data_IF_789347741048
#
_entry.id   IF_789347741048
#
_cell.length_a   1.000
_cell.length_b   1.000
_cell.length_c   1.000
_cell.angle_alpha   90.00
_cell.angle_beta   90.00
_cell.angle_gamma   90.00
#
_symmetry.space_group_name_H-M   'P 1'
#
loop_
_entity.id
_entity.type
_entity.pdbx_description
1 polymer ?
#
# COMPACT_ATOMS: atom_id res chain seq x y z
N UNK A 1 -3.39 -5.02 -42.53
CA UNK A 1 -3.82 -6.19 -42.26
C UNK A 1 -2.93 -6.74 -41.14
N UNK A 2 -3.46 -7.65 -40.15
CA UNK A 2 -2.48 -8.29 -38.77
C UNK A 2 -1.61 -9.41 -39.37
N UNK A 3 -1.95 -9.74 -40.70
CA UNK A 3 -0.80 -11.11 -40.81
C UNK A 3 -0.35 -10.10 -42.57
N UNK A 4 1.10 -10.41 -42.22
CA UNK A 4 1.58 -10.02 -43.12
C UNK A 4 2.63 -11.02 -43.82
N UNK A 5 3.51 -11.08 -44.95
CA UNK A 5 4.64 -12.26 -44.96
C UNK A 5 5.27 -11.84 -43.52
N UNK A 6 5.99 -11.04 -43.07
CA UNK A 6 7.03 -10.64 -41.38
C UNK A 6 6.45 -10.69 -40.11
N UNK A 7 5.19 -10.70 -40.15
CA UNK A 7 4.26 -10.13 -39.16
C UNK A 7 3.16 -11.18 -38.84
N UNK A 8 3.32 -12.19 -38.32
CA UNK A 8 2.71 -12.91 -37.87
C UNK A 8 2.08 -13.92 -39.08
N UNK A 9 2.54 -14.26 -39.80
CA UNK A 9 2.24 -14.96 -41.36
C UNK A 9 1.72 -16.20 -41.33
N UNK A 10 1.69 -17.17 -40.39
CA UNK A 10 0.58 -18.19 -39.97
C UNK A 10 -1.24 -17.76 -39.90
N UNK A 11 -1.06 -16.56 -39.83
CA UNK A 11 -2.45 -15.75 -39.28
C UNK A 11 -3.32 -15.93 -41.24
N UNK A 12 -2.05 -15.86 -42.37
CA UNK A 12 -2.89 -15.64 -43.67
C UNK A 12 -3.54 -17.50 -43.84
N UNK A 13 -3.61 -18.45 -42.89
CA UNK A 13 -3.52 -19.94 -43.13
C UNK A 13 -5.17 -20.00 -42.69
N UNK A 14 -5.43 -19.25 -41.88
CA UNK A 14 -6.68 -19.23 -41.16
C UNK A 14 -8.05 -19.06 -41.98
N UNK A 15 -7.84 -19.02 -43.22
CA UNK A 15 -9.19 -18.93 -44.24
C UNK A 15 -9.00 -20.60 -44.63
N UNK A 16 -8.17 -21.82 -44.37
CA UNK A 16 -8.05 -23.08 -44.45
C UNK A 16 -8.91 -23.50 -43.25
N UNK A 17 -9.61 -23.11 -42.34
CA UNK A 17 -9.96 -23.35 -41.14
C UNK A 17 -11.38 -23.19 -41.19
N UNK A 18 -11.98 -22.17 -42.44
CA UNK A 18 -13.40 -22.40 -42.64
C UNK A 18 -13.95 -23.63 -43.66
N UNK A 19 -13.04 -24.12 -43.76
CA UNK A 19 -13.03 -25.44 -44.73
C UNK A 19 -13.88 -26.68 -44.12
N UNK A 20 -13.32 -26.43 -42.57
CA UNK A 20 -13.68 -28.06 -41.61
C UNK A 20 -15.54 -27.51 -41.53
N UNK A 21 -15.92 -26.51 -41.92
CA UNK A 21 -17.71 -26.14 -41.64
C UNK A 21 -17.79 -26.33 -39.79
N UNK A 22 -16.79 -25.16 -39.40
CA UNK A 22 -17.06 -25.15 -37.46
C UNK A 22 -17.57 -23.71 -38.05
N UNK A 23 -18.45 -23.24 -36.70
CA UNK A 23 -18.89 -21.80 -36.49
C UNK A 23 -17.27 -21.16 -35.88
N UNK A 24 -16.83 -19.70 -36.62
CA UNK A 24 -15.85 -18.88 -36.41
C UNK A 24 -16.19 -18.38 -35.21
N UNK A 25 -15.70 -17.89 -34.56
CA UNK A 25 -15.31 -16.46 -33.96
C UNK A 25 -14.20 -15.65 -33.65
N UNK A 26 -14.21 -14.56 -34.39
CA UNK A 26 -13.17 -13.61 -34.55
C UNK A 26 -13.01 -12.50 -33.68
N UNK A 27 -12.53 -12.24 -32.74
CA UNK A 27 -12.31 -11.01 -31.62
C UNK A 27 -11.46 -10.32 -32.06
N UNK A 28 -11.49 -9.19 -32.35
CA UNK A 28 -10.59 -7.78 -32.58
C UNK A 28 -11.22 -6.17 -31.89
N UNK A 29 -10.44 -5.43 -31.52
CA UNK A 29 -10.60 -4.51 -30.97
C UNK A 29 -10.19 -2.96 -32.21
N UNK A 30 -9.69 -3.88 -33.38
CA UNK A 30 -9.18 -2.35 -34.22
C UNK A 30 -9.33 -2.52 -35.56
N UNK A 31 -10.16 -3.39 -35.71
CA UNK A 31 -11.06 -3.66 -37.21
C UNK A 31 -11.42 -2.84 -37.59
N UNK A 32 -11.15 -1.39 -38.85
CA UNK A 32 -12.02 -0.49 -39.37
C UNK A 32 -12.58 -1.09 -40.22
N UNK A 33 -13.82 -0.52 -40.78
CA UNK A 33 -14.76 -0.72 -41.83
C UNK A 33 -13.97 -0.97 -43.15
N UNK A 34 -13.44 -0.16 -43.49
CA UNK A 34 -12.61 0.01 -44.39
C UNK A 34 -11.95 -1.51 -44.84
N UNK A 35 -11.48 -2.35 -44.27
CA UNK A 35 -10.50 -3.48 -43.92
C UNK A 35 -11.08 -4.75 -44.08
N UNK A 36 -12.76 -4.22 -43.29
CA UNK A 36 -13.25 -5.96 -43.45
C UNK A 36 -13.39 -6.65 -44.32
N UNK A 37 -13.62 -5.82 -45.72
CA UNK A 37 -14.33 -7.12 -47.03
C UNK A 37 -12.67 -7.97 -47.16
N UNK A 38 -11.32 -6.90 -46.98
CA UNK A 38 -10.25 -7.71 -46.82
C UNK A 38 -10.09 -8.66 -46.11
N UNK A 39 -10.19 -8.54 -44.65
CA UNK A 39 -10.21 -9.62 -43.87
C UNK A 39 -11.27 -11.12 -44.19
N UNK A 40 -12.62 -10.49 -44.46
CA UNK A 40 -13.43 -11.57 -45.05
C UNK A 40 -12.78 -12.77 -46.47
N UNK A 41 -12.15 -11.83 -47.28
CA UNK A 41 -11.32 -13.08 -47.99
C UNK A 41 -10.14 -13.71 -47.28
N UNK A 42 -9.91 -13.08 -46.55
CA UNK A 42 -8.56 -13.67 -45.59
C UNK A 42 -8.98 -15.10 -44.86
N UNK A 43 -9.94 -14.66 -44.30
CA UNK A 43 -10.83 -15.72 -44.05
C UNK A 43 -11.80 -16.85 -44.23
N UNK A 44 -11.95 -16.64 -45.78
CA UNK A 44 -12.71 -17.07 -46.02
C UNK A 44 -13.73 -17.53 -46.01
N UNK A 45 -14.55 -16.39 -45.58
CA UNK A 45 -16.09 -15.80 -44.97
C UNK A 45 -16.27 -14.65 -46.52
N UNK A 46 -17.98 -15.12 -46.58
CA UNK A 46 -18.71 -13.90 -47.43
C UNK A 46 -19.16 -13.27 -46.29
N UNK A 47 -19.88 -12.08 -47.30
CA UNK A 47 -19.79 -11.05 -46.21
C UNK A 47 -21.31 -11.07 -45.50
N UNK A 48 -22.62 -12.04 -46.40
CA UNK A 48 -23.90 -12.33 -45.95
C UNK A 48 -23.72 -13.56 -45.15
N UNK A 49 -22.80 -13.98 -45.10
CA UNK A 49 -22.58 -15.09 -43.74
C UNK A 49 -21.83 -14.50 -42.69
N UNK A 50 -21.73 -13.41 -42.43
CA UNK A 50 -20.90 -12.75 -41.51
C UNK A 50 -21.54 -11.87 -40.76
N UNK A 51 -21.91 -12.28 -39.54
CA UNK A 51 -22.69 -11.54 -38.35
C UNK A 51 -21.55 -10.62 -38.07
N UNK A 52 -21.70 -9.33 -37.86
CA UNK A 52 -20.31 -8.37 -37.28
C UNK A 52 -21.57 -7.72 -36.01
N UNK A 53 -21.00 -7.85 -35.04
CA UNK A 53 -21.35 -7.07 -33.21
C UNK A 53 -20.12 -6.27 -33.03
N UNK A 54 -19.89 -4.90 -33.22
CA UNK A 54 -19.32 -3.53 -32.85
C UNK A 54 -20.02 -2.77 -32.01
N UNK A 55 -19.33 -2.69 -30.53
CA UNK A 55 -19.38 -1.92 -29.40
C UNK A 55 -18.94 -0.89 -29.68
N UNK A 56 -19.21 0.57 -29.40
CA UNK A 56 -18.92 1.80 -29.21
C UNK A 56 -17.80 1.86 -27.85
N UNK A 57 -17.17 2.59 -28.44
CA UNK A 57 -15.37 2.57 -27.76
C UNK A 57 -15.62 3.71 -26.65
N UNK A 58 -16.47 4.68 -26.95
CA UNK A 58 -16.83 5.81 -26.05
C UNK A 58 -17.29 5.36 -24.32
N UNK A 59 -15.93 5.69 -23.99
CA UNK A 59 -16.32 5.13 -21.83
C UNK A 59 -16.45 6.62 -21.47
N UNK A 60 -17.56 6.28 -20.87
CA UNK A 60 -18.28 8.41 -20.04
C UNK A 60 -17.93 8.02 -18.74
N UNK A 61 -16.93 7.10 -18.04
CA UNK A 61 -16.15 7.48 -17.15
C UNK A 61 -14.54 7.99 -17.43
N UNK A 62 -14.24 8.04 -17.78
CA UNK A 62 -12.88 8.54 -18.60
C UNK A 62 -13.01 9.81 -19.44
N UNK A 63 -12.30 10.83 -18.48
CA UNK A 63 -11.82 12.16 -18.95
C UNK A 63 -10.54 12.16 -19.44
N UNK A 64 -10.64 13.04 -20.44
CA UNK A 64 -9.60 13.07 -21.22
C UNK A 64 -8.87 15.14 -21.01
N UNK A 65 -7.67 14.47 -20.94
CA UNK A 65 -6.50 16.17 -20.74
C UNK A 65 -5.71 16.24 -20.97
N UNK A 66 -5.03 16.82 -21.90
CA UNK A 66 -3.71 17.77 -22.26
C UNK A 66 -3.02 18.45 -21.39
N UNK A 67 -1.55 18.54 -21.31
CA UNK A 67 -0.86 19.72 -20.57
C UNK A 67 0.15 19.66 -21.28
N UNK A 68 0.73 20.86 -22.22
CA UNK A 68 1.72 21.27 -22.54
C UNK A 68 2.98 21.78 -21.30
N UNK A 69 3.97 20.96 -21.92
CA UNK A 69 4.99 21.65 -21.08
C UNK A 69 6.10 22.44 -22.28
N UNK A 70 6.77 23.34 -21.75
CA UNK A 70 7.65 24.71 -22.37
C UNK A 70 9.34 24.13 -22.05
N UNK A 71 9.93 24.00 -23.45
CA UNK A 71 11.05 23.38 -23.22
C UNK A 71 12.13 23.88 -24.32
N UNK A 72 13.15 24.62 -24.38
CA UNK A 72 14.06 25.24 -25.11
C UNK A 72 14.93 23.74 -25.65
N UNK A 73 15.40 22.50 -24.68
CA UNK A 73 16.26 21.76 -25.35
C UNK A 73 15.67 20.41 -25.01
N UNK A 74 15.90 19.42 -25.51
CA UNK A 74 15.39 17.94 -25.19
C UNK A 74 15.76 17.26 -24.03
N UNK A 75 16.86 17.84 -23.07
CA UNK A 75 16.81 17.61 -21.68
C UNK A 75 15.82 18.41 -21.07
N UNK A 76 15.79 19.72 -20.75
CA UNK A 76 14.73 20.64 -20.32
C UNK A 76 13.18 20.47 -20.10
N UNK A 77 12.76 18.91 -21.68
CA UNK A 77 11.48 19.35 -22.16
C UNK A 77 11.44 17.29 -21.20
N UNK A 78 12.41 16.77 -21.44
CA UNK A 78 12.43 15.54 -19.55
C UNK A 78 12.04 15.86 -18.95
N UNK A 79 12.75 16.70 -17.86
CA UNK A 79 12.61 17.38 -16.71
C UNK A 79 11.24 17.94 -16.45
N UNK A 80 10.72 18.68 -17.53
CA UNK A 80 9.79 19.60 -17.59
C UNK A 80 8.61 18.64 -17.18
N UNK A 81 8.45 17.65 -18.16
CA UNK A 81 7.71 16.29 -18.15
C UNK A 81 7.35 15.63 -17.08
N UNK A 82 8.51 15.02 -16.09
CA UNK A 82 8.31 14.43 -14.79
C UNK A 82 7.88 15.56 -14.21
N UNK A 83 8.47 16.63 -13.92
CA UNK A 83 7.85 17.51 -12.85
C UNK A 83 6.42 17.78 -12.82
N UNK A 84 5.69 18.14 -14.62
CA UNK A 84 4.55 18.32 -14.62
C UNK A 84 3.45 16.90 -14.20
N UNK A 85 4.23 15.73 -14.25
CA UNK A 85 3.58 13.75 -13.91
C UNK A 85 4.02 13.99 -12.37
N UNK A 86 4.67 14.27 -11.85
CA UNK A 86 4.34 14.33 -10.81
C UNK A 86 3.45 15.23 -9.60
N UNK A 87 3.92 16.18 -10.11
CA UNK A 87 2.14 17.53 -9.79
C UNK A 87 1.07 16.65 -10.10
N UNK A 88 0.40 16.33 -11.78
CA UNK A 88 -0.47 16.22 -11.74
C UNK A 88 -0.55 14.43 -10.67
N UNK A 89 0.20 13.50 -10.52
CA UNK A 89 0.00 12.22 -9.91
C UNK A 89 -0.21 12.88 -8.63
N UNK A 90 0.79 13.79 -7.76
CA UNK A 90 0.21 13.84 -6.39
C UNK A 90 -1.13 14.74 -6.00
N UNK A 91 -1.66 15.52 -6.89
CA UNK A 91 -2.98 16.18 -7.25
C UNK A 91 -3.84 15.20 -7.27
N UNK A 92 -3.66 14.16 -8.13
CA UNK A 92 -5.11 13.43 -8.35
C UNK A 92 -4.89 12.01 -7.53
N UNK A 93 -3.84 12.04 -6.66
CA UNK A 93 -3.60 10.95 -5.28
C UNK A 93 -4.45 12.04 -4.45
N UNK A 94 -4.22 13.06 -3.73
CA UNK A 94 -4.70 14.30 -3.02
C UNK A 94 -6.67 14.01 -3.63
N UNK A 95 -7.13 14.44 -4.54
CA UNK A 95 -8.70 14.39 -5.06
C UNK A 95 -9.33 12.88 -5.14
N UNK A 96 -8.18 12.00 -5.04
CA UNK A 96 -8.95 10.40 -5.10
C UNK A 96 -8.08 9.65 -4.04
N UNK A 97 -8.39 9.86 -2.45
CA UNK A 97 -7.42 8.60 -1.99
C UNK A 97 -7.74 7.18 -2.07
N UNK A 98 -6.60 6.67 -1.42
CA UNK A 98 -7.06 5.37 -1.56
C UNK A 98 -8.28 4.35 -1.91
N UNK A 99 -8.56 3.51 -2.45
CA UNK A 99 -7.95 3.02 -3.59
C UNK A 99 -7.53 3.42 -4.59
N UNK A 100 -7.27 4.33 -4.95
CA UNK A 100 -7.20 4.82 -6.54
C UNK A 100 -5.37 4.61 -6.59
N UNK A 101 -5.16 4.03 -7.82
CA UNK A 101 -4.12 3.79 -8.71
C UNK A 101 -3.89 4.21 -10.08
N UNK A 102 -2.60 5.02 -10.52
CA UNK A 102 -2.20 5.38 -11.64
C UNK A 102 -1.03 4.50 -11.88
N UNK A 103 -1.38 5.01 -13.30
CA UNK A 103 -0.47 4.36 -14.43
C UNK A 103 0.01 4.97 -15.14
N UNK A 104 1.47 5.11 -15.61
CA UNK A 104 2.16 6.26 -16.84
C UNK A 104 2.98 5.50 -17.43
N UNK A 105 2.61 5.90 -18.95
CA UNK A 105 3.11 5.09 -20.14
C UNK A 105 3.93 5.72 -20.54
N UNK A 106 5.24 5.20 -20.46
CA UNK A 106 6.04 5.80 -21.20
C UNK A 106 6.82 5.07 -22.54
N UNK A 107 7.43 5.85 -23.75
CA UNK A 107 7.56 5.55 -24.74
C UNK A 107 9.07 4.97 -25.08
N UNK A 108 10.09 4.68 -24.24
CA UNK A 108 11.60 3.73 -23.99
C UNK A 108 11.87 3.03 -22.61
N UNK A 109 11.93 2.40 -22.52
CA UNK A 109 12.59 1.34 -21.43
C UNK A 109 13.69 2.53 -20.05
N UNK A 110 14.43 3.21 -21.12
CA UNK A 110 15.52 3.64 -20.30
C UNK A 110 14.61 5.08 -19.97
N UNK A 111 13.58 5.49 -20.37
CA UNK A 111 12.48 6.55 -19.27
C UNK A 111 11.97 6.15 -18.57
N UNK A 112 11.26 4.76 -19.19
CA UNK A 112 10.20 4.28 -17.65
C UNK A 112 11.34 3.82 -16.60
N UNK A 113 12.44 3.41 -16.44
CA UNK A 113 13.29 3.26 -15.46
C UNK A 113 14.15 4.63 -14.93
N UNK A 114 14.46 5.34 -15.23
CA UNK A 114 14.43 6.91 -14.97
C UNK A 114 12.99 7.49 -14.29
N UNK A 115 12.41 7.24 -14.82
CA UNK A 115 11.05 7.68 -14.31
C UNK A 115 10.33 7.38 -13.07
N UNK A 116 10.40 5.73 -12.86
CA UNK A 116 10.35 5.45 -11.81
C UNK A 116 11.32 5.52 -10.70
N UNK A 117 12.68 5.57 -10.89
CA UNK A 117 13.24 5.59 -9.98
C UNK A 117 13.19 7.31 -9.68
N UNK A 118 12.84 8.29 -10.22
CA UNK A 118 12.52 9.68 -9.86
C UNK A 118 11.06 9.84 -9.25
N UNK A 119 10.03 9.04 -9.41
CA UNK A 119 8.80 8.95 -8.54
C UNK A 119 8.64 8.11 -7.60
N UNK A 120 9.87 7.23 -7.56
CA UNK A 120 9.80 5.90 -6.43
C UNK A 120 8.86 4.77 -6.45
N UNK A 121 8.54 4.69 -7.53
CA UNK A 121 7.33 3.48 -8.10
C UNK A 121 7.42 2.47 -8.71
N UNK A 122 7.48 1.49 -8.71
CA UNK A 122 7.48 0.24 -9.55
C UNK A 122 7.62 0.76 -11.11
N UNK A 123 8.77 0.11 -12.05
CA UNK A 123 8.45 0.21 -13.43
C UNK A 123 8.38 -1.44 -13.98
N UNK A 124 7.53 -1.42 -15.37
CA UNK A 124 7.03 -2.39 -15.55
C UNK A 124 7.45 -2.37 -17.71
N UNK A 125 8.10 -3.63 -18.30
CA UNK A 125 8.24 -3.78 -19.38
C UNK A 125 8.53 -5.14 -19.87
N UNK A 126 9.07 -5.22 -21.01
CA UNK A 126 9.51 -6.50 -21.64
C UNK A 126 10.31 -7.04 -21.06
N UNK A 127 11.80 -6.52 -20.47
CA UNK A 127 12.55 -7.18 -19.73
C UNK A 127 12.66 -7.50 -18.59
N UNK A 128 11.80 -6.40 -17.43
CA UNK A 128 12.48 -5.90 -16.35
C UNK A 128 12.44 -7.33 -15.21
N UNK A 129 11.87 -8.79 -15.67
CA UNK A 129 11.41 -9.87 -15.15
C UNK A 129 11.18 -10.86 -16.13
N UNK A 130 11.03 -12.48 -15.44
CA UNK A 130 10.51 -13.11 -15.73
C UNK A 130 8.27 -13.46 -16.05
N UNK A 131 8.40 -14.37 -16.37
CA UNK A 131 6.67 -14.48 -16.32
C UNK A 131 6.06 -14.48 -15.23
N UNK A 132 6.66 -14.86 -14.19
CA UNK A 132 6.09 -15.36 -12.74
C UNK A 132 6.45 -13.96 -12.17
N UNK A 133 7.81 -13.17 -11.93
CA UNK A 133 8.00 -12.20 -11.50
C UNK A 133 7.19 -10.92 -12.03
N UNK A 134 6.86 -10.90 -13.32
CA UNK A 134 6.25 -10.05 -13.64
C UNK A 134 4.59 -9.83 -13.32
N UNK A 135 4.09 -11.02 -13.00
CA UNK A 135 2.86 -11.54 -12.80
C UNK A 135 2.55 -10.97 -10.98
N UNK A 136 3.99 -11.68 -10.19
CA UNK A 136 4.14 -11.04 -9.17
C UNK A 136 3.86 -9.41 -8.97
N UNK A 137 4.55 -8.38 -9.63
CA UNK A 137 4.42 -7.35 -9.68
C UNK A 137 3.45 -6.54 -10.24
N UNK A 138 3.14 -7.37 -10.72
CA UNK A 138 1.22 -6.88 -11.78
C UNK A 138 -0.12 -7.11 -10.58
N UNK A 139 0.34 -8.38 -9.79
CA UNK A 139 -0.54 -8.55 -8.65
C UNK A 139 -0.25 -7.80 -7.39
N UNK A 140 0.97 -7.56 -7.14
CA UNK A 140 1.25 -6.14 -5.96
C UNK A 140 0.90 -4.88 -6.53
N UNK A 141 0.55 -4.28 -7.52
CA UNK A 141 0.17 -2.89 -8.30
C UNK A 141 -1.32 -2.87 -7.80
N UNK A 142 -1.94 -4.55 -8.23
CA UNK A 142 -3.14 -4.43 -8.44
C UNK A 142 -4.10 -4.76 -6.73
N UNK A 143 -3.10 -5.19 -5.99
CA UNK A 143 -3.51 -4.98 -4.55
C UNK A 143 -3.52 -3.87 -4.00
N UNK A 144 -2.99 -2.83 -4.25
CA UNK A 144 -2.57 -1.43 -4.11
C UNK A 144 -2.38 -1.29 -2.35
N UNK A 145 -1.78 -2.05 -1.78
CA UNK A 145 -1.62 -1.74 -0.02
C UNK A 145 -0.29 -1.88 0.26
N UNK A 146 0.66 -3.08 0.30
CA UNK A 146 1.33 -4.34 1.06
C UNK A 146 2.65 -3.94 1.32
N UNK A 147 3.65 -2.76 0.31
CA UNK A 147 4.93 -2.77 0.46
C UNK A 147 5.25 -1.57 1.39
N UNK A 148 4.49 -0.78 1.75
CA UNK A 148 4.60 0.70 2.79
C UNK A 148 4.32 -0.20 3.93
N UNK A 149 2.86 -0.77 4.26
CA UNK A 149 2.77 -1.45 5.42
C UNK A 149 3.43 -2.55 5.82
N UNK A 150 4.29 -3.05 5.43
CA UNK A 150 5.39 -4.11 5.11
C UNK A 150 6.41 -3.35 5.86
N UNK A 151 6.58 -2.57 5.06
CA UNK A 151 8.16 -1.62 5.52
C UNK A 151 8.10 -0.34 6.89
N UNK A 152 6.80 -0.47 7.07
CA UNK A 152 6.82 0.75 8.07
C UNK A 152 6.19 0.24 9.47
N UNK A 153 5.59 -1.42 9.36
CA UNK A 153 5.36 -2.55 9.82
C UNK A 153 4.11 -2.17 10.29
N UNK A 154 2.99 -1.27 9.60
CA UNK A 154 1.67 -0.65 10.37
C UNK A 154 0.78 -2.00 10.14
N UNK A 155 0.94 -3.33 9.73
CA UNK A 155 0.17 -4.50 9.96
C UNK A 155 1.26 -5.68 10.28
N UNK A 156 0.86 -6.23 10.66
CA UNK A 156 1.25 -7.82 11.01
C UNK A 156 2.65 -8.28 9.52
N UNK A 157 3.50 -8.99 9.77
CA UNK A 157 4.54 -8.75 8.23
C UNK A 157 3.72 -10.61 8.02
N UNK A 158 3.17 -11.60 8.51
CA UNK A 158 2.64 -12.59 8.06
C UNK A 158 1.55 -12.16 7.26
N UNK A 159 0.66 -11.40 7.93
CA UNK A 159 -0.56 -11.17 7.09
C UNK A 159 -0.47 -10.36 6.07
N UNK A 160 0.78 -9.64 5.53
CA UNK A 160 0.81 -9.52 4.94
C UNK A 160 1.50 -9.91 3.84
N UNK A 161 2.37 -11.11 3.73
CA UNK A 161 3.25 -12.05 3.40
C UNK A 161 2.21 -12.93 2.76
N UNK A 162 1.00 -13.62 3.60
CA UNK A 162 0.25 -14.46 3.48
C UNK A 162 -1.18 -14.13 2.35
N UNK A 163 -1.34 -13.46 2.38
CA UNK A 163 -2.28 -12.41 1.62
C UNK A 163 -1.72 -12.13 0.10
N UNK A 164 -0.14 -11.88 0.26
CA UNK A 164 0.32 -11.69 -1.23
C UNK A 164 0.78 -13.30 -1.90
N UNK A 165 1.60 -14.24 -0.78
CA UNK A 165 2.16 -15.00 -1.44
C UNK A 165 1.30 -16.22 -1.37
N UNK A 166 0.02 -16.41 -0.61
CA UNK A 166 -0.40 -17.63 -0.50
C UNK A 166 -2.19 -16.89 -0.33
N UNK A 167 -2.25 -15.80 -0.92
CA UNK A 167 -3.66 -15.15 -1.25
C UNK A 167 -4.80 -15.48 0.20
N UNK A 168 -4.47 -15.71 0.96
CA UNK A 168 -5.04 -16.15 2.68
C UNK A 168 -5.59 -14.84 3.20
N UNK A 169 -6.33 -14.36 3.27
CA UNK A 169 -6.87 -12.86 3.97
C UNK A 169 -7.80 -13.27 4.90
N UNK A 170 -7.72 -14.18 5.58
CA UNK A 170 -8.62 -15.03 6.91
C UNK A 170 -7.68 -14.43 8.15
N UNK A 171 -6.10 -13.86 8.07
CA UNK A 171 -5.41 -14.17 8.70
C UNK A 171 -5.26 -12.90 9.43
N UNK A 172 -5.28 -13.08 10.70
CA UNK A 172 -5.32 -11.31 11.52
C UNK A 172 -4.27 -10.60 12.13
N UNK A 173 -3.14 -11.90 12.23
CA UNK A 173 -1.90 -12.08 13.18
C UNK A 173 -0.96 -13.59 12.59
N UNK A 174 0.20 -13.46 13.92
CA UNK A 174 1.03 -14.43 14.15
C UNK A 174 0.23 -15.26 14.92
N UNK A 175 0.08 -16.71 13.98
CA UNK A 175 -0.93 -17.43 14.89
C UNK A 175 0.43 -18.67 16.05
N UNK A 176 -1.29 -19.20 17.09
CA UNK A 176 -0.50 -19.69 18.08
C UNK A 176 1.00 -20.93 17.54
N UNK A 177 1.81 -20.96 18.45
CA UNK A 177 3.04 -21.93 17.93
C UNK A 177 3.93 -21.08 16.73
N UNK A 178 3.88 -20.47 16.56
CA UNK A 178 4.57 -19.78 15.30
C UNK A 178 5.41 -18.65 16.05
N UNK A 179 6.79 -18.15 15.82
CA UNK A 179 7.92 -17.28 15.75
C UNK A 179 7.29 -15.76 15.88
N UNK A 180 6.90 -14.85 16.49
CA UNK A 180 6.21 -13.76 16.51
C UNK A 180 7.07 -12.50 15.74
N UNK A 181 6.56 -12.16 14.63
CA UNK A 181 7.43 -10.98 13.73
C UNK A 181 7.68 -9.70 14.76
N UNK A 182 8.24 -8.67 14.41
CA UNK A 182 8.61 -7.46 14.78
C UNK A 182 8.00 -6.41 15.08
N UNK A 183 6.36 -6.64 14.63
CA UNK A 183 5.42 -5.96 14.76
C UNK A 183 4.66 -6.49 15.78
N UNK A 184 4.01 -8.00 15.98
CA UNK A 184 3.25 -8.58 16.83
C UNK A 184 4.14 -8.73 17.96
N UNK A 185 5.55 -8.68 17.82
CA UNK A 185 6.42 -8.50 19.29
C UNK A 185 5.94 -7.72 19.96
N UNK A 186 6.23 -6.72 19.15
CA UNK A 186 6.13 -4.68 20.10
C UNK A 186 4.90 -4.84 19.93
N UNK A 187 3.70 -4.82 19.85
CA UNK A 187 2.41 -5.12 20.23
C UNK A 187 1.82 -5.93 21.44
N UNK A 188 2.81 -6.96 21.19
CA UNK A 188 2.34 -7.77 22.76
C UNK A 188 3.57 -7.15 23.74
N UNK A 189 4.81 -6.48 23.47
CA UNK A 189 5.17 -5.99 24.74
C UNK A 189 4.70 -4.71 25.34
N UNK A 190 4.06 -4.13 24.44
CA UNK A 190 3.48 -2.63 24.72
C UNK A 190 2.19 -3.07 25.78
N UNK A 191 0.94 -3.84 25.29
CA UNK A 191 0.09 -4.74 25.89
C UNK A 191 0.38 -5.06 27.17
N UNK A 192 1.70 -5.73 27.24
CA UNK A 192 2.41 -6.24 28.60
C UNK A 192 2.29 -5.29 29.41
N UNK A 193 3.26 -4.55 28.88
CA UNK A 193 3.42 -3.01 29.88
C UNK A 193 1.78 -2.68 30.46
N UNK A 194 1.22 -1.83 29.14
CA UNK A 194 -0.05 -1.25 29.87
C UNK A 194 -0.52 -2.45 30.95
N UNK A 195 -0.90 -3.58 30.63
CA UNK A 195 -1.47 -4.39 31.93
C UNK A 195 -0.42 -4.31 32.82
N UNK A 196 0.53 -4.39 33.05
CA UNK A 196 1.52 -3.89 34.25
C UNK A 196 1.57 -2.73 34.95
N UNK A 197 0.83 -1.60 34.19
CA UNK A 197 0.72 -0.07 34.77
C UNK A 197 -1.28 -0.36 35.08
N UNK A 198 -1.90 -0.89 34.32
CA UNK A 198 -3.05 -0.61 34.67
C UNK A 198 -3.95 -1.89 35.70
N UNK A 199 -3.08 -2.66 35.93
CA UNK A 199 -3.28 -3.97 36.85
C UNK A 199 -2.26 -4.12 38.52
N UNK A 200 -1.43 -2.76 37.94
CA UNK A 200 -0.73 -1.98 39.18
C UNK A 200 -0.97 -1.32 40.35
N UNK A 201 -2.60 -1.29 39.93
CA UNK A 201 -3.64 -0.19 40.68
C UNK A 201 -4.19 -0.61 42.17
N UNK A 202 -3.09 -1.45 43.23
CA UNK A 202 -3.65 -1.16 44.81
C UNK A 202 -2.65 -1.31 45.54
N UNK A 203 -1.24 -0.62 45.32
CA UNK A 203 -0.53 -0.24 46.24
C UNK A 203 -1.31 -0.25 47.59
N UNK A 204 -1.28 -1.17 48.23
CA UNK A 204 -1.61 -1.33 49.51
C UNK A 204 -0.39 -1.47 50.35
N UNK A 205 0.68 -1.13 50.21
CA UNK A 205 2.33 -0.26 50.98
C UNK A 205 2.01 0.86 50.81
N UNK A 206 1.80 1.73 51.82
CA UNK A 206 2.03 1.64 52.91
C UNK A 206 0.99 3.04 53.91
N UNK A 207 -0.53 2.48 53.92
CA UNK A 207 -1.07 3.67 54.68
C UNK A 207 -0.72 3.52 56.44
N UNK A 208 -0.81 2.15 56.51
CA UNK A 208 -0.15 2.09 58.21
C UNK A 208 0.85 2.60 58.53
N UNK A 209 2.33 2.74 57.56
CA UNK A 209 3.40 3.10 57.96
C UNK A 209 3.32 4.78 57.87
N UNK A 210 2.55 5.43 57.11
CA UNK A 210 2.20 6.38 56.84
C UNK A 210 1.52 7.27 58.23
N UNK A 211 0.61 6.53 58.67
CA UNK A 211 0.00 6.89 59.82
C UNK A 211 0.89 6.87 61.25
N UNK A 212 1.25 5.68 60.75
CA UNK A 212 2.44 5.57 62.14
C UNK A 212 3.77 6.30 61.99
N UNK A 213 4.49 6.79 60.98
CA UNK A 213 5.14 8.21 61.17
C UNK A 213 4.54 9.61 60.97
N UNK A 214 3.10 9.72 61.19
CA UNK A 214 2.60 11.16 61.47
C UNK A 214 2.29 11.01 62.83
N UNK A 215 1.62 10.11 63.77
CA UNK A 215 1.95 9.14 65.01
C UNK A 215 3.22 9.43 65.97
N UNK A 216 4.09 9.07 64.85
CA UNK A 216 5.65 9.21 66.26
C UNK A 216 6.34 10.79 66.09
N UNK A 217 6.07 11.58 64.54
CA UNK A 217 6.06 12.42 65.01
C UNK A 217 5.06 13.69 65.63
N UNK A 218 3.85 13.25 65.73
CA UNK A 218 3.31 14.26 67.24
C UNK A 218 3.78 13.73 68.36
N UNK A 219 4.40 12.40 68.77
CA UNK A 219 4.43 11.98 70.47
C UNK A 219 6.15 13.03 70.22
N UNK A 220 6.90 12.98 69.54
CA UNK A 220 8.07 13.44 69.31
C UNK A 220 7.91 15.05 70.15
N UNK A 221 6.84 15.68 68.98
CA UNK A 221 6.89 17.13 69.19
C UNK A 221 6.06 17.60 70.41
N UNK A 222 5.05 16.82 71.11
CA UNK A 222 4.12 16.21 72.52
C UNK A 222 5.38 16.16 73.51
N UNK A 223 6.36 15.40 73.39
CA UNK A 223 7.71 15.34 74.38
C UNK A 223 8.24 16.62 74.41
N UNK A 224 8.93 17.08 73.09
CA UNK A 224 9.51 18.26 72.92
C UNK A 224 8.73 19.66 73.75
N UNK A 225 7.99 19.56 73.60
CA UNK A 225 7.11 20.58 74.44
C UNK A 225 7.20 20.24 76.10
N UNK A 226 6.66 19.45 76.07
CA UNK A 226 6.52 18.89 77.81
C UNK A 226 8.02 18.89 78.29
N UNK A 227 8.96 18.54 77.75
CA UNK A 227 10.13 18.81 78.30
C UNK A 227 10.83 20.85 78.35
N UNK A 228 10.36 21.48 77.31
CA UNK A 228 10.75 22.38 77.11
C UNK A 228 9.57 23.36 78.68
N UNK A 229 8.40 22.92 78.80
CA UNK A 229 7.64 23.67 79.79
C UNK A 229 8.14 23.21 81.07
N UNK A 230 8.77 22.12 80.99
CA UNK A 230 9.56 21.91 82.28
C UNK A 230 10.83 22.15 82.67
N UNK A 231 11.59 22.61 81.67
CA UNK A 231 12.30 23.74 81.73
C UNK A 231 12.24 24.91 81.86
N UNK A 232 11.44 25.72 81.72
CA UNK A 232 10.80 26.47 81.90
C UNK A 232 10.35 26.76 83.20
N UNK A 233 9.71 26.00 83.81
CA UNK A 233 8.81 25.76 84.82
C UNK A 233 10.03 25.81 85.79
N UNK A 234 11.42 24.82 85.48
CA UNK A 234 11.79 24.75 86.33
C UNK A 234 13.39 25.67 86.70
N UNK A 235 13.33 26.77 85.39
CA UNK A 235 14.04 28.06 85.29
C UNK A 235 13.12 29.34 86.20
N UNK A 236 12.23 28.74 86.28
CA UNK A 236 11.10 29.75 87.13
C UNK A 236 11.29 29.80 88.86
N UNK A 237 11.58 28.43 88.70
CA UNK A 237 11.89 27.80 90.37
C UNK A 237 13.11 28.20 90.64
N UNK A 238 13.70 28.65 89.47
CA UNK A 238 15.84 29.09 90.23
C UNK A 238 15.44 29.80 90.77
N UNK A 239 14.78 31.62 90.60
CA UNK A 239 14.72 32.23 89.97
C UNK A 239 14.00 33.11 91.73
N UNK A 240 13.72 32.13 92.63
CA UNK A 240 13.33 32.51 93.85
C UNK A 240 13.72 32.27 95.00
#
# INVERSE_FOLDING_TARGET
MEGSLTFRPKLRELGTLALVGLQMVYLTATLPPADEAAFFSMVNAQREDVVIIRARITRRNVAYSVRSVTATTAKEAVAAVVEEARATIDQKLEEHPWPAKIIVYCQRVEAIEDLAGKLGCDAYYREIDIRDGKAERLKFWMSGTKREQYIRGDACRRVILDSVMDGRNDREGCEDGEELCDVCQRQASEERREEEEDGGGDLEEDREEYDMRQRELQVENARYQATTLAAEEHEQFQDY
#
